data_IF_472603182900
#
_entry.id   IF_472603182900
#
_cell.length_a   1.000
_cell.length_b   1.000
_cell.length_c   1.000
_cell.angle_alpha   90.00
_cell.angle_beta   90.00
_cell.angle_gamma   90.00
#
_symmetry.space_group_name_H-M   'P 1'
#
loop_
_entity.id
_entity.type
_entity.pdbx_description
1 polymer ?
#
# COMPACT_ATOMS: atom_id res chain seq x y z
N UNK A 1 0.03 -0.98 -5.65
CA UNK A 1 -0.18 -0.95 -4.19
C UNK A 1 1.02 0.13 -3.70
N UNK A 2 0.87 0.16 -2.30
CA UNK A 2 1.93 0.82 -1.80
C UNK A 2 2.40 0.04 -0.78
N UNK A 3 3.36 -0.12 -0.29
CA UNK A 3 3.91 -1.30 0.68
C UNK A 3 4.27 0.05 1.92
N UNK A 4 3.90 -0.51 3.14
CA UNK A 4 4.56 0.07 3.85
C UNK A 4 4.77 -0.96 5.47
N UNK A 5 6.07 -0.97 5.96
CA UNK A 5 6.65 -1.32 7.06
C UNK A 5 6.30 -1.05 8.35
N UNK A 6 5.40 -2.37 9.05
CA UNK A 6 5.36 -1.52 10.17
C UNK A 6 6.07 -0.97 11.48
N UNK A 7 7.42 -1.66 11.26
CA UNK A 7 8.72 -1.30 12.09
C UNK A 7 8.56 0.44 11.71
N UNK A 8 7.99 1.30 10.37
CA UNK A 8 8.54 2.29 10.61
C UNK A 8 7.91 3.27 11.73
N UNK A 9 8.27 4.51 11.96
CA UNK A 9 7.54 5.32 13.28
C UNK A 9 6.30 5.86 12.55
N UNK A 10 5.22 6.07 13.57
CA UNK A 10 4.04 6.27 13.60
C UNK A 10 3.58 7.49 13.01
N UNK A 11 4.66 8.39 12.56
CA UNK A 11 4.69 9.95 12.03
C UNK A 11 5.12 9.72 10.26
N UNK A 12 5.99 8.49 10.11
CA UNK A 12 6.18 7.83 8.95
C UNK A 12 5.19 7.25 8.08
N UNK A 13 4.40 6.65 8.84
CA UNK A 13 3.16 5.98 8.43
C UNK A 13 2.20 6.69 8.18
N UNK A 14 1.81 7.40 9.33
CA UNK A 14 0.52 8.72 9.20
C UNK A 14 0.68 9.49 7.59
N UNK A 15 2.13 9.78 7.27
CA UNK A 15 2.33 10.18 6.47
C UNK A 15 2.21 9.64 5.01
N UNK A 16 2.81 8.38 5.16
CA UNK A 16 2.05 7.77 3.42
C UNK A 16 1.04 7.51 3.33
N UNK A 17 0.17 6.85 4.65
CA UNK A 17 -1.42 7.27 4.27
C UNK A 17 -1.87 8.47 3.73
N UNK A 18 -1.86 9.69 3.97
CA UNK A 18 -2.08 11.16 3.57
C UNK A 18 -1.60 11.12 2.11
N UNK A 19 -0.52 11.21 2.14
CA UNK A 19 0.41 11.04 0.58
C UNK A 19 0.17 10.43 -0.45
N UNK A 20 -0.66 9.01 0.25
CA UNK A 20 -0.49 8.10 -1.04
C UNK A 20 -2.08 8.29 -1.66
N UNK A 21 -3.23 8.58 -0.61
CA UNK A 21 -4.44 8.54 -1.04
C UNK A 21 -4.78 7.70 -1.44
N UNK A 22 -4.47 6.33 -1.30
CA UNK A 22 -5.04 4.75 -1.13
C UNK A 22 -6.06 5.02 -0.67
N UNK A 23 -7.51 4.07 -1.48
CA UNK A 23 -8.36 3.83 -1.39
C UNK A 23 -9.39 2.74 -0.37
N UNK A 24 -8.05 1.93 0.20
CA UNK A 24 -8.03 0.82 0.59
C UNK A 24 -6.75 0.77 1.75
N UNK A 25 -6.68 0.54 3.18
CA UNK A 25 -5.99 0.23 3.60
C UNK A 25 -5.67 -1.57 4.05
N UNK A 26 -5.11 -2.12 3.54
CA UNK A 26 -4.92 -3.97 3.91
C UNK A 26 -4.35 -4.30 4.71
N UNK A 27 -4.50 -4.73 6.06
CA UNK A 27 -3.68 -4.84 7.25
C UNK A 27 -3.94 -6.06 8.17
N UNK A 28 -4.04 -6.48 9.43
CA UNK A 28 -4.37 -7.48 10.69
C UNK A 28 -4.29 -6.74 11.50
N UNK A 29 -5.75 -7.23 12.32
CA UNK A 29 -6.81 -6.68 13.05
C UNK A 29 -5.75 -6.36 14.25
N UNK A 30 -4.55 -6.87 14.50
CA UNK A 30 -3.60 -6.64 15.46
C UNK A 30 -2.75 -5.64 15.65
N UNK A 31 -2.33 -5.40 14.63
CA UNK A 31 -1.25 -4.58 13.99
C UNK A 31 -2.05 -3.13 13.89
N UNK A 32 -2.86 -3.00 13.21
CA UNK A 32 -3.77 -2.10 12.96
C UNK A 32 -4.43 -1.33 14.28
N UNK A 33 -4.91 -2.16 15.41
CA UNK A 33 -5.15 -1.95 16.62
C UNK A 33 -3.79 -1.46 17.52
N UNK A 34 -2.68 -1.82 17.24
CA UNK A 34 -0.84 -1.78 17.91
C UNK A 34 -0.42 0.01 17.66
N UNK A 35 -1.00 0.04 16.30
CA UNK A 35 -0.71 1.60 15.82
C UNK A 35 -1.64 2.29 16.16
N UNK A 36 -2.54 2.20 16.32
CA UNK A 36 -3.89 3.13 16.64
C UNK A 36 -3.63 3.49 17.98
N UNK A 37 -2.66 2.76 18.74
CA UNK A 37 -2.16 2.84 20.55
C UNK A 37 -1.30 3.63 20.42
N UNK A 38 0.14 3.94 19.12
CA UNK A 38 0.53 4.70 19.14
C UNK A 38 0.73 5.80 18.42
N UNK A 39 -0.92 6.32 17.88
CA UNK A 39 -1.34 7.54 17.69
C UNK A 39 -2.56 7.35 16.37
N UNK A 40 -2.92 8.34 15.73
CA UNK A 40 -4.09 9.03 15.48
C UNK A 40 -4.20 7.93 14.35
N UNK A 41 -3.87 6.59 14.41
CA UNK A 41 -3.58 5.77 12.81
C UNK A 41 -5.02 4.92 12.32
N UNK A 42 -5.80 6.21 11.56
CA UNK A 42 -6.83 5.97 10.74
C UNK A 42 -7.00 5.60 9.48
N UNK A 43 -7.98 4.66 8.92
CA UNK A 43 -7.95 4.97 7.42
C UNK A 43 -9.19 4.72 6.90
N UNK A 44 -10.12 5.68 6.17
CA UNK A 44 -11.74 4.83 5.83
C UNK A 44 -12.33 3.99 5.49
N UNK A 45 -11.47 3.46 4.84
CA UNK A 45 -11.58 1.65 4.24
C UNK A 45 -10.73 0.72 4.58
N UNK A 46 -10.36 -0.29 5.46
CA UNK A 46 -9.71 -1.04 5.83
C UNK A 46 -10.53 -2.32 5.94
N UNK A 47 -9.48 -2.78 4.49
CA UNK A 47 -9.69 -4.61 4.71
C UNK A 47 -8.62 -5.54 5.90
N UNK A 48 -9.27 -5.81 6.80
CA UNK A 48 -8.66 -7.17 7.57
C UNK A 48 -8.13 -8.36 7.12
N UNK A 49 -7.00 -9.67 6.84
CA UNK A 49 -6.22 -9.98 6.03
C UNK A 49 -7.57 -11.54 7.31
N UNK A 50 -7.87 -11.29 8.05
CA UNK A 50 -8.89 -11.92 8.78
C UNK A 50 -10.36 -12.20 8.61
N UNK A 51 -10.88 -11.65 7.85
CA UNK A 51 -11.83 -11.15 7.12
C UNK A 51 -12.00 -12.00 5.38
N UNK A 52 -10.64 -12.01 5.18
CA UNK A 52 -10.40 -12.65 3.57
C UNK A 52 -11.05 -14.20 3.76
N UNK A 53 -11.56 -14.48 2.92
CA UNK A 53 -12.02 -16.11 2.98
C UNK A 53 -11.22 -16.34 1.69
N UNK A 54 -10.37 -16.98 2.06
CA UNK A 54 -9.52 -17.35 0.64
C UNK A 54 -9.36 -19.46 0.28
N UNK A 55 -10.47 -19.76 0.97
CA UNK A 55 -11.06 -20.99 0.30
C UNK A 55 -12.32 -20.92 -0.96
N UNK A 56 -12.44 -19.63 -0.95
CA UNK A 56 -14.29 -19.86 -1.84
C UNK A 56 -12.95 -19.57 -3.40
N UNK A 57 -14.03 -20.14 -4.40
CA UNK A 57 -13.30 -19.80 -5.33
C UNK A 57 -13.66 -18.26 -5.76
N UNK A 58 -12.15 -18.16 -6.32
CA UNK A 58 -12.19 -16.28 -6.60
C UNK A 58 -12.89 -15.89 -8.01
N UNK A 59 -13.57 -15.24 -8.24
CA UNK A 59 -14.20 -14.90 -9.35
C UNK A 59 -13.26 -14.13 -9.72
N UNK A 60 -13.01 -14.63 -11.72
CA UNK A 60 -12.07 -14.12 -12.58
C UNK A 60 -12.03 -12.97 -12.91
N UNK A 61 -10.96 -11.97 -12.47
CA UNK A 61 -11.01 -10.58 -13.09
C UNK A 61 -10.90 -10.66 -14.69
N UNK A 62 -11.99 -9.70 -14.98
CA UNK A 62 -12.40 -9.77 -16.03
C UNK A 62 -12.12 -8.17 -16.32
N UNK A 63 -11.42 -6.78 -15.68
CA UNK A 63 -11.07 -6.12 -16.06
C UNK A 63 -9.45 -5.77 -15.67
N UNK A 64 -8.87 -5.61 -16.45
CA UNK A 64 -7.13 -5.71 -16.46
C UNK A 64 -6.38 -4.12 -16.31
N UNK A 65 -6.07 -3.93 -15.97
CA UNK A 65 -5.08 -2.51 -15.58
C UNK A 65 -4.56 -2.62 -16.81
N UNK A 66 -4.82 -1.13 -18.02
CA UNK A 66 -3.71 -0.56 -19.00
C UNK A 66 -2.53 -0.62 -18.65
N UNK A 67 -1.69 -0.63 -19.34
CA UNK A 67 0.09 -0.88 -19.26
C UNK A 67 0.68 0.66 -18.81
N UNK A 68 0.23 1.84 -19.22
CA UNK A 68 0.05 2.74 -18.41
C UNK A 68 -0.39 3.39 -16.81
N UNK A 69 -1.15 2.52 -16.22
CA UNK A 69 -1.79 2.49 -14.86
C UNK A 69 -0.15 1.93 -13.63
N UNK A 70 -0.59 2.95 -13.32
CA UNK A 70 0.38 2.39 -11.62
C UNK A 70 0.33 0.87 -11.26
N UNK A 71 1.13 0.48 -11.23
CA UNK A 71 1.40 -1.14 -10.73
C UNK A 71 1.84 -0.65 -9.32
N UNK A 72 2.58 0.02 -8.81
CA UNK A 72 3.26 0.31 -7.24
C UNK A 72 3.79 1.87 -7.25
N UNK A 73 3.64 2.37 -5.72
CA UNK A 73 4.70 3.10 -5.47
C UNK A 73 5.03 2.84 -4.05
N UNK A 74 6.51 2.92 -4.11
CA UNK A 74 7.61 2.87 -2.81
C UNK A 74 8.39 4.33 -2.44
N UNK A 75 7.94 4.49 -1.35
CA UNK A 75 8.68 5.64 -0.47
C UNK A 75 9.86 5.38 -0.46
N UNK A 76 10.89 6.24 -0.91
CA UNK A 76 12.85 6.49 -0.87
C UNK A 76 12.50 7.28 0.57
N UNK A 77 13.95 7.11 0.97
CA UNK A 77 14.26 8.69 1.67
C UNK A 77 14.83 9.82 0.95
N UNK A 78 13.95 10.68 0.98
CA UNK A 78 14.15 11.97 0.26
C UNK A 78 15.72 13.04 0.63
N UNK A 79 16.29 13.71 0.20
CA UNK A 79 17.56 14.73 0.42
C UNK A 79 16.93 15.78 1.43
N UNK A 80 15.56 16.09 1.07
CA UNK A 80 14.52 17.15 1.69
C UNK A 80 13.90 16.59 2.93
N UNK A 81 14.36 15.54 3.74
CA UNK A 81 13.96 15.05 5.19
C UNK A 81 12.18 14.49 4.42
N UNK A 82 11.80 14.56 3.98
CA UNK A 82 10.19 14.33 3.51
C UNK A 82 10.54 12.40 2.59
N UNK A 83 9.95 11.51 3.11
CA UNK A 83 10.15 10.34 2.09
C UNK A 83 9.13 10.61 0.48
N UNK A 84 9.85 10.46 -0.50
CA UNK A 84 9.32 10.77 -1.90
C UNK A 84 8.79 9.39 -2.56
N UNK A 85 7.38 9.60 -2.39
CA UNK A 85 6.71 8.16 -4.00
C UNK A 85 6.82 8.10 -4.92
N UNK A 86 7.75 7.03 -5.48
CA UNK A 86 8.42 6.63 -6.96
C UNK A 86 7.27 6.22 -7.18
N UNK A 87 6.44 6.20 -8.52
CA UNK A 87 5.76 5.39 -9.02
C UNK A 87 5.98 4.56 -9.97
N UNK A 88 5.39 3.60 -10.23
CA UNK A 88 6.41 2.59 -11.24
C UNK A 88 4.54 1.87 -12.14
N UNK A 89 4.79 2.42 -13.17
CA UNK A 89 3.29 1.53 -13.90
C UNK A 89 4.03 0.31 -14.21
N UNK A 90 3.00 -0.50 -14.88
CA UNK A 90 2.43 -1.57 -15.68
C UNK A 90 3.80 -2.11 -16.37
N UNK A 91 3.78 -1.06 -17.56
CA UNK A 91 4.70 -0.67 -18.49
C UNK A 91 6.41 -0.50 -17.90
N UNK A 92 6.12 -0.02 -16.93
CA UNK A 92 7.64 0.16 -16.39
C UNK A 92 8.35 -1.63 -15.91
N UNK A 93 7.58 -1.94 -15.04
CA UNK A 93 7.62 -3.11 -14.46
C UNK A 93 7.99 -4.04 -15.31
N UNK A 94 7.08 -4.23 -16.43
CA UNK A 94 7.49 -5.19 -17.59
C UNK A 94 9.16 -5.09 -18.20
N UNK A 95 8.61 -3.55 -18.06
CA UNK A 95 10.46 -3.44 -18.81
C UNK A 95 11.54 -3.78 -17.79
N UNK A 96 11.55 -3.84 -17.14
CA UNK A 96 12.63 -4.65 -15.87
C UNK A 96 12.67 -5.73 -16.15
N UNK A 97 11.90 -6.67 -16.25
CA UNK A 97 11.48 -8.14 -16.07
C UNK A 97 12.24 -8.55 -17.64
N UNK A 98 12.67 -8.09 -18.71
CA UNK A 98 12.69 -8.54 -20.08
C UNK A 98 14.31 -8.39 -20.08
N UNK A 99 15.07 -9.28 -19.07
CA UNK A 99 16.77 -9.19 -18.64
C UNK A 99 17.46 -10.57 -19.68
#
# INVERSE_FOLDING_TARGET
>A
YVPMDSEYPIDRLLYMLEDSNSAVLVTEMEMYAKKQEEGDFHHHNVLFLEDIKLDEPAEKITSLPLPGNLAYMIYTSGSTGKPKGVMISHRGLAAMCIG
#
